data_IF_215830453665
#
_entry.id   IF_215830453665
#
_cell.length_a   1.000
_cell.length_b   1.000
_cell.length_c   1.000
_cell.angle_alpha   90.00
_cell.angle_beta   90.00
_cell.angle_gamma   90.00
#
_symmetry.space_group_name_H-M   'P 1'
#
loop_
_entity.id
_entity.type
_entity.pdbx_description
1 polymer ?
#
# COMPACT_ATOMS: atom_id res chain seq x y z
N UNK A 1 -33.38 -26.76 -4.47
CA UNK A 1 -32.61 -26.03 -4.52
C UNK A 1 -31.78 -24.39 -3.99
N UNK A 2 -30.43 -25.60 -3.64
CA UNK A 2 -29.93 -24.63 -2.37
C UNK A 2 -28.52 -24.73 -3.01
N UNK A 3 -28.15 -23.78 -4.56
CA UNK A 3 -27.23 -23.12 -5.08
C UNK A 3 -26.84 -21.58 -4.97
N UNK A 4 -27.47 -21.00 -4.33
CA UNK A 4 -27.56 -19.78 -3.63
C UNK A 4 -26.60 -18.91 -2.72
N UNK A 5 -25.38 -20.20 -1.78
CA UNK A 5 -24.91 -19.70 -0.92
C UNK A 5 -23.56 -20.09 -0.79
N UNK A 6 -22.83 -20.54 -1.74
CA UNK A 6 -21.67 -20.81 -1.83
C UNK A 6 -20.74 -20.19 -3.56
N UNK A 7 -19.62 -19.22 -2.72
CA UNK A 7 -19.31 -18.87 -3.81
C UNK A 7 -18.82 -19.35 -4.75
N UNK A 8 -19.81 -18.66 -6.05
CA UNK A 8 -19.03 -17.90 -7.42
C UNK A 8 -18.24 -16.83 -7.32
N UNK A 9 -17.46 -17.01 -7.79
CA UNK A 9 -16.17 -15.94 -7.36
C UNK A 9 -15.13 -15.76 -8.18
N UNK A 10 -14.22 -16.78 -8.22
CA UNK A 10 -13.24 -16.83 -8.47
C UNK A 10 -12.77 -18.40 -9.60
N UNK A 11 -12.36 -18.14 -10.49
CA UNK A 11 -12.28 -19.01 -11.46
C UNK A 11 -10.36 -19.61 -11.18
N UNK A 12 -10.56 -20.88 -11.46
CA UNK A 12 -8.49 -21.38 -11.18
C UNK A 12 -7.88 -21.19 -12.30
N UNK A 13 -6.76 -20.83 -12.31
CA UNK A 13 -5.62 -20.03 -13.75
C UNK A 13 -6.14 -20.90 -14.35
N UNK A 14 -6.11 -22.52 -14.21
CA UNK A 14 -5.34 -23.72 -14.58
C UNK A 14 -6.58 -23.73 -16.19
N UNK A 15 -7.71 -22.34 -15.76
CA UNK A 15 -9.40 -22.49 -16.44
C UNK A 15 -8.93 -21.65 -17.30
N UNK A 16 -8.12 -20.93 -17.34
CA UNK A 16 -8.21 -19.62 -18.47
C UNK A 16 -7.69 -19.87 -19.82
N UNK A 17 -8.24 -19.63 -20.83
CA UNK A 17 -7.85 -19.59 -22.55
C UNK A 17 -6.52 -18.78 -22.14
N UNK A 18 -6.15 -18.55 -23.41
CA UNK A 18 -5.02 -17.81 -24.14
C UNK A 18 -5.29 -16.45 -23.55
N UNK A 19 -6.52 -16.22 -24.36
CA UNK A 19 -7.36 -14.81 -24.24
C UNK A 19 -7.49 -14.03 -23.18
N UNK A 20 -7.74 -15.25 -22.28
CA UNK A 20 -7.99 -14.63 -20.96
C UNK A 20 -7.09 -14.60 -20.38
N UNK A 21 -5.71 -14.85 -20.40
CA UNK A 21 -4.22 -14.90 -19.88
C UNK A 21 -3.94 -13.45 -19.77
N UNK A 22 -4.20 -13.11 -21.15
CA UNK A 22 -3.31 -11.50 -22.11
C UNK A 22 -4.02 -10.63 -21.67
N UNK A 23 -5.62 -10.82 -21.51
CA UNK A 23 -6.62 -9.67 -20.74
C UNK A 23 -6.76 -9.62 -19.61
N UNK A 24 -5.80 -10.90 -18.68
CA UNK A 24 -5.47 -10.65 -17.77
C UNK A 24 -4.33 -10.07 -17.03
N UNK A 25 -3.37 -9.62 -18.07
CA UNK A 25 -1.90 -9.42 -17.92
C UNK A 25 -1.98 -7.90 -18.51
N UNK A 26 -3.33 -7.72 -19.06
CA UNK A 26 -3.41 -6.14 -19.60
C UNK A 26 -4.03 -5.40 -18.48
N UNK A 27 -4.93 -6.02 -17.81
CA UNK A 27 -5.53 -5.83 -16.65
C UNK A 27 -4.96 -5.52 -15.07
N UNK A 28 -3.46 -6.33 -14.88
CA UNK A 28 -2.80 -6.48 -14.31
C UNK A 28 -1.47 -4.98 -14.38
N UNK A 29 -1.21 -5.06 -15.47
CA UNK A 29 -0.38 -3.72 -15.99
C UNK A 29 -1.30 -2.64 -15.34
N UNK A 30 -2.37 -2.30 -15.90
CA UNK A 30 -3.30 -1.24 -15.78
C UNK A 30 -3.41 -1.04 -14.11
N UNK A 31 -3.72 -1.98 -13.48
CA UNK A 31 -3.94 -2.22 -12.80
C UNK A 31 -2.44 -1.40 -11.41
N UNK A 32 -1.80 -2.07 -12.14
CA UNK A 32 -0.35 -1.76 -11.12
C UNK A 32 0.71 -0.11 -11.58
N UNK A 33 0.24 0.07 -12.69
CA UNK A 33 0.10 1.80 -12.80
C UNK A 33 -0.32 2.39 -12.38
N UNK A 34 -1.86 2.16 -11.82
CA UNK A 34 -3.07 2.66 -11.30
C UNK A 34 -2.47 3.11 -9.36
N UNK A 35 -1.87 1.98 -9.29
CA UNK A 35 -1.05 1.95 -7.85
C UNK A 35 0.22 2.74 -7.92
N UNK A 36 0.94 2.76 -8.79
CA UNK A 36 2.51 3.81 -8.73
C UNK A 36 1.46 5.03 -8.34
N UNK A 37 0.85 5.54 -9.65
CA UNK A 37 0.48 6.37 -9.20
C UNK A 37 -0.24 7.72 -8.05
N UNK A 38 -1.01 6.25 -7.95
CA UNK A 38 -1.61 6.84 -6.06
C UNK A 38 -0.68 6.53 -5.22
N UNK A 39 1.09 6.09 -5.23
CA UNK A 39 1.91 6.28 -4.26
C UNK A 39 2.36 7.69 -4.68
N UNK A 40 2.64 8.13 -6.03
CA UNK A 40 3.63 9.25 -6.58
C UNK A 40 2.25 10.53 -6.08
N UNK A 41 1.04 10.53 -5.90
CA UNK A 41 0.37 11.20 -5.51
C UNK A 41 0.50 11.54 -4.26
N UNK A 42 0.32 10.61 -3.26
CA UNK A 42 0.52 10.44 -1.93
C UNK A 42 1.61 10.86 -1.22
N UNK A 43 2.79 10.66 -2.32
CA UNK A 43 3.99 11.16 -1.49
C UNK A 43 4.78 12.46 -2.48
N UNK A 44 3.69 13.26 -3.40
CA UNK A 44 4.00 14.59 -4.22
C UNK A 44 4.13 15.40 -3.17
N UNK A 45 3.61 15.98 -1.95
CA UNK A 45 3.44 17.19 -1.46
C UNK A 45 4.93 16.93 -0.51
N UNK A 46 5.03 16.08 -0.06
CA UNK A 46 5.99 15.73 1.36
C UNK A 46 7.60 15.18 0.49
N UNK A 47 7.36 14.34 -0.28
CA UNK A 47 8.66 13.61 -1.16
C UNK A 47 8.81 13.71 -2.59
N UNK A 48 8.43 15.12 -3.14
CA UNK A 48 8.49 15.05 -4.32
C UNK A 48 9.60 14.51 -5.25
N UNK A 49 10.78 13.96 -4.46
CA UNK A 49 11.69 13.36 -5.65
C UNK A 49 11.26 11.66 -5.43
N UNK A 50 11.15 11.26 -4.42
CA UNK A 50 10.88 9.84 -4.35
C UNK A 50 9.49 9.60 -5.30
N UNK A 51 8.44 10.61 -5.11
CA UNK A 51 7.14 10.72 -6.05
C UNK A 51 7.65 10.74 -7.38
N UNK A 52 8.85 11.70 -8.07
CA UNK A 52 9.02 10.73 -9.53
C UNK A 52 9.16 9.48 -9.51
N UNK A 53 10.07 8.87 -8.92
CA UNK A 53 10.26 7.45 -9.06
C UNK A 53 9.42 6.80 -9.38
N UNK A 54 8.14 6.41 -8.45
CA UNK A 54 6.72 5.69 -8.83
C UNK A 54 5.92 6.68 -9.90
N UNK A 55 6.06 7.52 -10.33
CA UNK A 55 5.81 8.33 -11.87
C UNK A 55 6.54 7.54 -12.99
N UNK A 56 7.83 7.38 -12.79
CA UNK A 56 8.85 7.04 -14.45
C UNK A 56 8.58 4.95 -13.91
N UNK A 57 8.21 4.63 -13.12
CA UNK A 57 7.65 3.56 -12.38
C UNK A 57 6.20 3.00 -13.29
N UNK A 58 5.36 3.63 -13.19
CA UNK A 58 3.99 3.97 -13.81
C UNK A 58 4.24 3.94 -15.17
N UNK A 59 5.08 4.94 -15.83
CA UNK A 59 5.27 4.42 -17.51
C UNK A 59 5.80 3.81 -17.75
N UNK A 60 6.76 2.98 -17.20
CA UNK A 60 7.09 1.42 -17.89
C UNK A 60 5.55 0.58 -17.84
N UNK A 61 4.82 0.66 -16.79
CA UNK A 61 4.02 -0.09 -16.72
C UNK A 61 2.74 -0.16 -17.95
N UNK A 62 3.09 1.71 -18.20
CA UNK A 62 2.06 2.25 -19.22
C UNK A 62 2.62 1.04 -20.62
N UNK A 63 4.07 1.07 -20.77
CA UNK A 63 4.79 0.55 -22.03
C UNK A 63 4.39 -0.96 -22.06
N UNK A 64 4.47 -1.54 -21.22
CA UNK A 64 4.14 -3.07 -20.65
C UNK A 64 2.46 -3.14 -21.08
N UNK A 65 1.74 -2.06 -20.71
CA UNK A 65 -0.12 -2.75 -20.75
C UNK A 65 0.08 -2.34 -22.85
N UNK A 66 0.57 -1.42 -23.58
CA UNK A 66 0.75 -0.88 -24.73
C UNK A 66 0.87 -2.00 -25.04
N UNK A 67 2.17 -2.88 -25.14
CA UNK A 67 2.99 -3.84 -26.21
C UNK A 67 1.86 -5.42 -26.17
N UNK A 68 1.24 -5.44 -24.98
CA UNK A 68 0.54 -6.49 -24.28
C UNK A 68 -1.20 -6.24 -25.15
N UNK A 69 -1.71 -5.15 -25.35
CA UNK A 69 -2.91 -5.07 -25.96
C UNK A 69 -2.78 -4.99 -27.61
N UNK A 70 -1.25 -4.42 -27.96
CA UNK A 70 -1.11 -4.20 -29.36
C UNK A 70 -1.09 -6.03 -29.81
N UNK A 71 -0.09 -6.75 -28.72
CA UNK A 71 -0.34 -8.38 -28.77
C UNK A 71 -1.92 -8.82 -29.07
N UNK A 72 -2.56 -8.45 -28.01
CA UNK A 72 -4.28 -9.06 -28.02
C UNK A 72 -4.81 -8.55 -29.50
N UNK A 73 -5.00 -7.06 -29.02
CA UNK A 73 -5.36 -7.02 -30.83
C UNK A 73 -5.24 -7.67 -32.02
N UNK A 74 -3.76 -8.30 -32.46
CA UNK A 74 -3.15 -8.76 -33.68
C UNK A 74 -3.30 -10.05 -33.17
N UNK A 75 -4.14 -10.78 -32.50
CA UNK A 75 -4.42 -12.53 -32.00
C UNK A 75 -5.78 -12.65 -32.49
N UNK A 76 -6.46 -11.55 -31.52
CA UNK A 76 -7.53 -12.03 -30.91
C UNK A 76 -8.87 -10.82 -30.98
N UNK A 77 -8.34 -9.60 -31.88
CA UNK A 77 -9.03 -8.91 -32.16
C UNK A 77 -9.46 -7.63 -30.89
N UNK A 78 -10.07 -6.84 -31.52
CA UNK A 78 -10.24 -5.42 -30.59
C UNK A 78 -10.99 -5.47 -29.40
N UNK A 79 -11.86 -6.45 -29.16
CA UNK A 79 -12.50 -6.50 -27.23
C UNK A 79 -11.67 -7.95 -26.74
N UNK A 80 -11.19 -6.81 -25.71
CA UNK A 80 -10.28 -7.53 -24.52
C UNK A 80 -11.51 -7.66 -23.59
N UNK A 81 -11.79 -9.01 -22.86
CA UNK A 81 -12.59 -9.59 -22.06
C UNK A 81 -11.99 -8.75 -20.87
N UNK A 82 -13.31 -8.16 -19.52
CA UNK A 82 -12.89 -7.90 -18.45
C UNK A 82 -12.82 -8.85 -17.72
N UNK A 83 -11.36 -9.13 -17.39
CA UNK A 83 -10.94 -10.26 -15.71
C UNK A 83 -9.92 -9.39 -15.56
N UNK A 84 -10.18 -9.66 -14.26
CA UNK A 84 -9.02 -8.88 -13.50
C UNK A 84 -8.18 -10.35 -12.24
N UNK A 85 -7.12 -10.11 -11.45
CA UNK A 85 -6.92 -10.56 -10.67
C UNK A 85 -7.66 -11.36 -9.54
N UNK A 86 -8.57 -10.24 -9.00
CA UNK A 86 -9.31 -10.84 -8.19
C UNK A 86 -10.42 -11.68 -8.64
N UNK A 87 -10.28 -12.35 -9.77
CA UNK A 87 -11.67 -13.14 -10.60
C UNK A 87 -10.80 -14.89 -10.86
N UNK A 88 -9.57 -14.71 -10.33
CA UNK A 88 -8.13 -15.52 -10.51
C UNK A 88 -8.16 -15.83 -8.99
N UNK A 89 -8.44 -17.22 -8.91
CA UNK A 89 -7.45 -18.11 -7.75
C UNK A 89 -6.48 -18.68 -7.70
N UNK A 90 -5.72 -18.35 -6.77
CA UNK A 90 -4.35 -18.96 -6.92
C UNK A 90 -3.73 -17.56 -7.34
N UNK A 91 -4.25 -16.40 -7.76
CA UNK A 91 -3.70 -15.51 -8.10
C UNK A 91 -3.62 -14.31 -6.55
N UNK A 92 -2.29 -13.33 -6.48
CA UNK A 92 -1.97 -12.81 -5.72
C UNK A 92 -2.88 -11.30 -5.35
N UNK A 93 -3.34 -11.36 -4.10
CA UNK A 93 -4.13 -10.39 -3.59
C UNK A 93 -3.60 -9.09 -3.65
N UNK A 94 -3.79 -8.00 -3.96
CA UNK A 94 -2.73 -6.63 -3.56
C UNK A 94 -3.83 -6.05 -2.43
N UNK A 95 -3.08 -5.73 -1.48
CA UNK A 95 -3.69 -4.96 -0.44
C UNK A 95 -4.06 -3.70 -0.73
N UNK A 96 -5.00 -3.50 -0.27
CA UNK A 96 -5.07 -1.42 -0.62
C UNK A 96 -4.03 -0.63 0.09
N UNK A 97 -3.08 -0.55 0.36
CA UNK A 97 -1.90 0.24 1.02
C UNK A 97 -2.52 1.46 0.56
N UNK A 98 -1.91 1.84 -0.72
CA UNK A 98 -2.11 3.12 -1.78
C UNK A 98 -2.90 3.77 -1.24
N UNK A 99 -4.27 3.48 -1.04
CA UNK A 99 -5.24 4.18 -0.54
C UNK A 99 -5.08 4.75 1.42
N UNK A 100 -4.44 4.41 2.07
CA UNK A 100 -3.86 4.74 3.95
C UNK A 100 -2.91 6.36 3.69
N UNK A 101 -3.07 6.72 4.59
CA UNK A 101 -2.47 7.92 4.78
C UNK A 101 -1.98 8.65 6.08
N UNK A 102 -0.84 8.92 6.45
CA UNK A 102 0.29 9.37 5.24
C UNK A 102 1.30 7.70 5.17
N UNK A 103 1.65 8.25 3.65
CA UNK A 103 2.20 7.19 3.27
C UNK A 103 3.96 7.34 3.68
N UNK A 104 4.49 6.37 3.74
CA UNK A 104 6.21 6.41 4.02
C UNK A 104 6.84 5.48 3.03
N UNK A 105 7.96 6.82 2.73
CA UNK A 105 8.84 6.36 1.81
C UNK A 105 9.17 4.86 1.92
N UNK A 106 9.82 4.21 2.98
CA UNK A 106 10.29 2.74 2.67
C UNK A 106 9.01 1.69 2.92
N UNK A 107 8.04 1.82 3.42
CA UNK A 107 6.77 1.27 2.98
C UNK A 107 6.51 0.82 1.95
N UNK A 108 6.32 2.17 1.31
CA UNK A 108 5.66 2.35 -0.40
C UNK A 108 7.02 1.61 -0.79
N UNK A 109 8.03 1.80 -1.32
CA UNK A 109 8.93 1.28 -1.41
C UNK A 109 9.17 -0.34 -1.40
N UNK A 110 8.78 -0.69 0.03
CA UNK A 110 8.73 -2.52 0.45
C UNK A 110 7.34 -3.12 -0.43
N UNK A 111 6.48 -2.58 -0.68
CA UNK A 111 5.40 -2.90 -1.19
C UNK A 111 5.49 -2.73 -2.90
N UNK A 112 5.74 -1.82 -3.59
CA UNK A 112 6.44 -1.88 -5.10
C UNK A 112 7.15 -2.91 -5.18
N UNK A 113 8.44 -3.83 -4.59
CA UNK A 113 9.36 -4.69 -4.85
C UNK A 113 8.42 -5.86 -4.46
N UNK A 114 7.39 -5.92 -3.60
CA UNK A 114 6.42 -7.49 -3.67
C UNK A 114 5.53 -7.29 -4.70
N UNK A 115 5.36 -5.74 -5.19
CA UNK A 115 4.55 -6.00 -6.47
C UNK A 115 4.92 -6.45 -7.49
N UNK A 116 6.50 -6.48 -7.79
CA UNK A 116 6.97 -6.39 -8.87
C UNK A 116 7.38 -8.20 -8.96
N UNK A 117 7.71 -8.84 -7.38
CA UNK A 117 8.33 -10.15 -7.30
C UNK A 117 7.01 -10.67 -7.81
N UNK A 118 5.80 -10.45 -7.07
CA UNK A 118 4.50 -10.78 -7.29
C UNK A 118 3.94 -11.22 -8.91
N UNK A 119 4.54 -9.93 -9.84
CA UNK A 119 3.77 -9.92 -11.29
C UNK A 119 5.28 -10.87 -11.54
N UNK A 120 6.35 -10.58 -11.45
CA UNK A 120 7.24 -11.59 -12.14
C UNK A 120 7.10 -13.22 -12.02
N UNK A 121 6.54 -14.01 -10.80
CA UNK A 121 6.08 -14.74 -10.65
C UNK A 121 4.82 -15.39 -11.10
N UNK A 122 4.35 -14.14 -11.39
CA UNK A 122 2.97 -14.82 -12.26
C UNK A 122 3.14 -14.63 -13.93
N UNK A 123 4.10 -14.33 -14.92
CA UNK A 123 4.46 -14.27 -15.96
C UNK A 123 5.24 -14.98 -16.07
N UNK A 124 6.02 -15.45 -15.42
CA UNK A 124 7.04 -16.97 -15.64
C UNK A 124 5.84 -18.31 -15.45
N UNK A 125 4.66 -18.31 -14.21
CA UNK A 125 3.51 -19.43 -14.45
C UNK A 125 2.82 -19.29 -15.66
N UNK A 126 2.24 -17.85 -15.72
CA UNK A 126 1.26 -17.57 -17.62
C UNK A 126 2.02 -18.29 -18.50
N UNK A 127 3.56 -18.06 -18.62
CA UNK A 127 4.66 -18.81 -19.75
C UNK A 127 4.08 -20.20 -19.84
N UNK A 128 4.83 -20.61 -19.16
CA UNK A 128 4.53 -22.20 -18.86
C UNK A 128 2.98 -22.84 -19.40
N UNK A 129 2.11 -22.18 -19.19
CA UNK A 129 0.57 -22.69 -19.38
C UNK A 129 0.32 -22.10 -20.78
N UNK A 130 0.92 -21.57 -22.04
CA UNK A 130 0.60 -20.59 -23.08
C UNK A 130 1.18 -21.70 -24.05
N UNK A 131 0.32 -21.97 -25.50
CA UNK A 131 0.94 -22.58 -26.07
C UNK A 131 1.96 -22.40 -27.24
N UNK A 132 1.30 -20.53 -27.54
CA UNK A 132 1.41 -20.32 -28.73
C UNK A 132 3.13 -19.72 -28.33
N UNK A 133 3.81 -19.32 -28.98
CA UNK A 133 5.34 -19.76 -29.24
C UNK A 133 5.39 -17.70 -29.40
N UNK A 134 4.51 -17.29 -29.75
CA UNK A 134 4.74 -15.55 -29.93
C UNK A 134 4.03 -15.34 -28.16
N UNK A 135 2.92 -15.68 -27.71
CA UNK A 135 1.98 -15.05 -26.39
C UNK A 135 3.76 -15.27 -25.44
N UNK A 136 4.06 -16.44 -25.41
CA UNK A 136 5.28 -17.30 -24.40
C UNK A 136 6.31 -16.18 -24.80
N UNK A 137 6.44 -15.73 -25.53
CA UNK A 137 7.66 -15.15 -25.66
C UNK A 137 7.74 -13.90 -24.93
N UNK A 138 6.29 -12.95 -25.00
CA UNK A 138 6.01 -11.88 -24.68
C UNK A 138 5.67 -12.28 -22.99
N UNK A 139 5.66 -12.84 -22.59
CA UNK A 139 5.22 -13.38 -21.28
C UNK A 139 6.66 -13.34 -20.59
N UNK A 140 7.66 -14.36 -20.86
CA UNK A 140 9.11 -14.59 -20.49
C UNK A 140 9.63 -12.90 -20.95
N UNK A 141 9.08 -12.56 -21.95
CA UNK A 141 10.04 -11.30 -22.03
C UNK A 141 9.38 -10.05 -20.85
N UNK A 142 8.25 -10.08 -20.54
CA UNK A 142 7.58 -9.24 -19.77
C UNK A 142 8.24 -9.90 -17.83
N UNK A 143 8.27 -10.95 -17.69
CA UNK A 143 9.14 -11.68 -16.54
C UNK A 143 10.63 -11.21 -16.44
N UNK A 144 11.31 -10.84 -17.58
CA UNK A 144 12.35 -10.39 -17.36
C UNK A 144 12.44 -8.97 -17.47
N UNK A 145 11.36 -8.02 -17.24
CA UNK A 145 10.82 -6.61 -17.19
C UNK A 145 11.00 -6.29 -15.50
N UNK A 146 10.22 -7.47 -15.51
CA UNK A 146 9.72 -7.58 -14.33
C UNK A 146 10.73 -7.52 -12.88
N UNK A 147 11.58 -8.27 -12.84
CA UNK A 147 13.12 -9.16 -12.65
C UNK A 147 13.91 -7.50 -12.65
N UNK A 148 13.68 -7.00 -13.43
CA UNK A 148 14.93 -5.34 -14.38
C UNK A 148 13.80 -4.38 -12.99
N UNK A 149 12.74 -4.65 -13.22
CA UNK A 149 12.39 -3.15 -12.37
C UNK A 149 12.83 -2.91 -10.85
N UNK A 150 13.44 -3.92 -9.92
CA UNK A 150 14.53 -3.11 -8.88
C UNK A 150 15.84 -2.43 -9.11
N UNK A 151 15.97 -3.00 -10.50
CA UNK A 151 17.08 -1.79 -10.63
C UNK A 151 16.91 -1.03 -11.67
N UNK A 152 15.60 -1.01 -11.79
CA UNK A 152 14.75 0.17 -12.63
C UNK A 152 14.68 1.29 -11.58
N UNK A 153 14.08 0.37 -10.54
CA UNK A 153 14.10 1.56 -9.47
C UNK A 153 14.98 1.99 -8.18
N UNK A 154 16.12 1.08 -8.41
CA UNK A 154 17.32 1.97 -8.06
C UNK A 154 17.88 2.65 -8.69
N UNK A 155 18.24 2.71 -9.94
CA UNK A 155 18.32 3.84 -10.66
C UNK A 155 17.90 5.13 -10.95
N UNK A 156 16.66 4.81 -10.44
CA UNK A 156 15.67 6.15 -10.75
C UNK A 156 15.60 6.43 -9.59
N UNK A 157 16.09 5.79 -8.16
CA UNK A 157 16.02 6.41 -7.02
C UNK A 157 17.72 7.54 -6.82
N UNK A 158 18.89 6.53 -7.66
CA UNK A 158 19.91 7.50 -8.00
C UNK A 158 19.55 8.82 -8.55
N UNK A 159 19.26 8.87 -10.08
CA UNK A 159 18.47 9.89 -10.35
C UNK A 159 18.12 11.09 -9.46
N UNK A 160 16.84 10.85 -9.08
CA UNK A 160 16.15 11.77 -8.36
C UNK A 160 16.61 12.17 -6.70
N UNK A 161 16.50 10.79 -6.05
CA UNK A 161 16.65 10.69 -4.70
C UNK A 161 18.40 10.89 -4.46
N UNK A 162 19.04 11.96 -4.92
CA UNK A 162 20.83 11.26 -4.86
C UNK A 162 21.04 11.74 -2.88
N UNK A 163 22.07 11.13 -2.64
CA UNK A 163 22.64 11.82 -1.29
C UNK A 163 21.77 12.84 -0.22
N UNK A 164 21.88 13.78 -0.42
CA UNK A 164 21.63 14.61 0.49
C UNK A 164 19.91 14.86 -0.22
N UNK A 165 19.39 14.85 -0.91
CA UNK A 165 17.93 14.83 -1.22
C UNK A 165 17.42 13.69 -0.10
N UNK A 166 17.95 12.38 -0.12
CA UNK A 166 17.76 11.04 0.27
C UNK A 166 17.25 11.53 1.91
N UNK A 167 18.68 11.89 2.51
CA UNK A 167 18.63 12.71 3.86
C UNK A 167 17.45 13.80 4.68
N UNK A 168 17.53 14.37 3.13
CA UNK A 168 16.11 15.52 3.69
C UNK A 168 14.94 14.96 3.88
N UNK A 169 14.43 14.14 2.66
CA UNK A 169 13.16 13.37 2.64
C UNK A 169 13.05 12.56 4.37
N UNK A 170 14.12 12.18 4.62
CA UNK A 170 14.13 11.17 5.39
C UNK A 170 13.83 12.06 6.87
N UNK A 171 14.66 13.07 7.13
CA UNK A 171 14.62 14.04 8.17
C UNK A 171 13.20 14.29 7.96
N UNK A 172 12.15 14.85 6.77
CA UNK A 172 11.03 15.14 6.63
C UNK A 172 10.19 14.14 7.07
N UNK A 173 10.24 12.92 6.67
CA UNK A 173 9.30 11.86 6.90
C UNK A 173 9.88 11.38 8.72
N UNK A 174 10.75 11.88 8.64
CA UNK A 174 10.79 11.57 11.07
C UNK A 174 9.99 12.57 11.75
N UNK A 175 10.56 13.93 11.04
CA UNK A 175 9.59 15.10 11.74
C UNK A 175 8.41 15.03 11.21
N UNK A 176 7.36 14.47 10.37
CA UNK A 176 6.28 14.22 10.26
C UNK A 176 4.95 13.44 11.08
N UNK A 177 6.33 12.08 11.19
CA UNK A 177 6.15 10.57 12.29
C UNK A 177 5.90 11.51 13.63
N UNK A 178 6.76 12.08 14.07
CA UNK A 178 6.84 13.34 15.53
C UNK A 178 5.44 13.97 15.58
N UNK A 179 5.72 14.55 14.81
CA UNK A 179 4.30 15.60 14.64
C UNK A 179 2.97 14.99 14.59
N UNK A 180 2.77 14.09 13.91
CA UNK A 180 1.37 13.50 13.76
C UNK A 180 1.35 12.34 15.02
N UNK A 181 1.89 11.58 15.36
CA UNK A 181 1.96 10.24 16.37
C UNK A 181 2.57 10.88 17.65
N UNK A 182 4.00 11.31 17.94
CA UNK A 182 4.54 11.12 18.91
C UNK A 182 3.99 12.73 19.76
N UNK A 183 3.90 13.82 19.11
CA UNK A 183 3.65 14.92 19.92
C UNK A 183 2.50 15.04 19.92
N UNK A 184 1.30 14.40 19.37
CA UNK A 184 -0.31 14.60 19.96
C UNK A 184 -0.47 13.60 21.66
N UNK A 185 0.31 12.76 21.16
CA UNK A 185 0.37 11.55 22.60
C UNK A 185 1.42 11.71 23.51
N UNK A 186 2.22 12.24 23.17
CA UNK A 186 3.20 13.34 24.09
C UNK A 186 2.53 14.45 25.10
N UNK A 187 1.74 15.11 24.37
CA UNK A 187 1.03 16.31 24.79
C UNK A 187 -0.22 15.65 25.79
N UNK A 188 -1.16 14.94 24.81
CA UNK A 188 -2.31 14.47 25.88
C UNK A 188 -1.94 13.54 26.81
N UNK A 189 -0.76 12.71 27.44
CA UNK A 189 -0.15 12.47 28.61
C UNK A 189 0.00 13.67 29.56
N UNK A 190 0.38 14.82 29.17
CA UNK A 190 1.04 15.55 29.97
C UNK A 190 -0.38 16.65 30.28
N UNK A 191 -1.25 16.79 29.58
CA UNK A 191 -2.69 17.14 29.95
C UNK A 191 -3.54 16.30 30.99
N UNK A 192 -3.50 14.96 30.79
CA UNK A 192 -4.40 14.03 31.34
C UNK A 192 -3.39 13.88 32.93
N UNK A 193 -2.27 13.92 32.67
CA UNK A 193 -1.43 14.23 34.10
C UNK A 193 -1.45 14.97 34.53
N UNK A 194 -1.82 16.53 33.78
CA UNK A 194 -1.97 17.44 35.27
C UNK A 194 -3.23 17.94 35.68
N UNK A 195 -4.30 17.30 34.42
CA UNK A 195 -5.77 17.21 34.79
C UNK A 195 -6.30 16.64 36.23
N UNK A 196 -5.43 15.37 36.11
CA UNK A 196 -5.96 14.42 37.18
C UNK A 196 -4.99 15.21 39.03
N UNK A 197 -4.26 16.06 38.93
CA UNK A 197 -3.62 16.48 40.28
C UNK A 197 -4.43 17.24 40.90
N UNK A 198 -5.18 18.03 40.64
CA UNK A 198 -6.18 18.81 41.32
C UNK A 198 -8.00 18.61 42.08
N UNK A 199 -8.25 17.33 41.11
CA UNK A 199 -8.99 16.21 41.97
C UNK A 199 -8.29 15.30 43.18
N UNK A 200 -7.34 14.71 42.97
CA UNK A 200 -6.05 14.03 43.74
C UNK A 200 -5.99 15.08 44.96
N UNK A 201 -5.44 16.13 44.65
CA UNK A 201 -5.30 17.25 46.05
C UNK A 201 -6.13 17.74 46.87
N UNK A 202 -7.65 17.98 46.29
CA UNK A 202 -8.70 17.58 46.74
C UNK A 202 -9.39 17.00 47.19
N UNK A 203 -9.01 15.64 46.88
CA UNK A 203 -9.95 14.57 47.69
C UNK A 203 -8.51 14.62 49.11
N UNK A 204 -7.55 14.29 48.73
CA UNK A 204 -6.88 14.25 49.86
C UNK A 204 -6.55 15.39 50.54
N UNK A 205 -6.80 16.34 50.43
CA UNK A 205 -6.85 17.53 51.58
C UNK A 205 -8.50 17.54 52.42
N UNK A 206 -9.69 17.71 51.75
CA UNK A 206 -10.88 17.31 51.87
C UNK A 206 -11.20 16.02 52.88
N UNK A 207 -10.85 15.15 52.33
CA UNK A 207 -10.66 13.41 52.97
C UNK A 207 -9.97 13.48 54.17
N UNK A 208 -8.24 13.85 54.17
CA UNK A 208 -7.32 13.36 54.21
C UNK A 208 -7.71 11.67 54.74
N UNK A 209 -8.19 10.71 53.62
CA UNK A 209 -8.12 9.50 53.12
C UNK A 209 -7.12 9.21 52.02
N UNK A 210 -6.31 8.23 52.33
CA UNK A 210 -5.46 7.84 51.16
C UNK A 210 -5.83 7.11 50.27
N UNK A 211 -7.02 5.90 50.74
CA UNK A 211 -7.70 5.13 50.07
C UNK A 211 -9.12 5.70 49.25
N UNK A 212 -9.29 6.82 50.07
CA UNK A 212 -10.02 7.68 48.74
C UNK A 212 -9.57 8.25 47.85
N UNK A 213 -8.32 9.27 48.52
CA UNK A 213 -7.30 9.87 47.85
C UNK A 213 -7.04 8.78 46.15
N UNK A 214 -6.39 7.48 46.40
CA UNK A 214 -6.52 7.33 45.68
C UNK A 214 -7.48 6.41 44.65
N UNK A 215 -8.79 6.12 45.03
CA UNK A 215 -9.55 5.92 44.25
C UNK A 215 -10.00 7.01 43.48
N UNK A 216 -9.95 8.34 43.71
CA UNK A 216 -10.63 9.70 42.83
C UNK A 216 -9.03 9.62 42.06
N UNK A 217 -7.76 9.36 42.41
CA UNK A 217 -6.50 9.28 41.37
C UNK A 217 -6.83 8.16 40.37
N UNK A 218 -7.37 7.01 40.30
CA UNK A 218 -7.57 6.02 39.58
C UNK A 218 -8.85 6.32 38.88
N UNK A 219 -9.81 6.47 39.29
CA UNK A 219 -10.73 7.03 38.40
C UNK A 219 -10.47 7.88 37.15
N UNK A 220 -10.05 9.59 37.88
CA UNK A 220 -9.47 10.37 36.97
C UNK A 220 -8.15 9.97 36.17
N UNK A 221 -7.52 9.17 35.90
CA UNK A 221 -6.40 8.53 35.25
C UNK A 221 -7.43 7.81 34.32
N UNK A 222 -8.19 7.29 34.44
CA UNK A 222 -9.03 6.04 33.64
C UNK A 222 -9.98 7.01 32.74
N UNK A 223 -10.58 7.57 32.91
CA UNK A 223 -11.35 9.15 33.13
C UNK A 223 -10.52 10.01 32.16
N UNK A 224 -9.70 10.18 32.01
CA UNK A 224 -8.69 11.28 30.80
C UNK A 224 -7.96 9.86 30.36
N UNK A 225 -7.60 8.75 30.21
CA UNK A 225 -7.33 7.93 29.20
C UNK A 225 -8.44 7.63 28.46
N UNK A 226 -9.63 7.23 28.85
CA UNK A 226 -10.74 7.06 28.02
C UNK A 226 -11.09 8.42 27.04
N UNK A 227 -11.53 9.79 27.70
CA UNK A 227 -11.16 10.97 26.99
C UNK A 227 -10.11 11.22 25.81
N UNK A 228 -8.77 10.64 26.07
CA UNK A 228 -7.79 11.04 25.21
C UNK A 228 -8.16 9.87 23.90
N UNK A 229 -8.75 8.89 24.17
CA UNK A 229 -8.88 7.94 23.30
C UNK A 229 -9.94 7.97 22.40
N UNK A 230 -10.91 8.68 22.49
CA UNK A 230 -11.85 9.37 22.27
C UNK A 230 -11.58 10.68 21.22
N UNK A 231 -10.61 11.23 21.48
CA UNK A 231 -10.06 12.48 20.76
C UNK A 231 -9.22 11.77 19.83
N UNK A 232 -8.70 10.63 19.75
CA UNK A 232 -7.30 10.29 18.83
C UNK A 232 -7.94 9.58 17.92
N UNK A 233 -9.38 9.25 17.70
CA UNK A 233 -10.09 8.30 17.16
C UNK A 233 -10.64 9.58 16.28
N UNK A 234 -11.55 10.31 16.66
CA UNK A 234 -12.18 11.45 15.90
C UNK A 234 -11.83 12.48 15.34
N UNK A 235 -10.57 13.06 15.74
CA UNK A 235 -9.56 13.74 14.88
C UNK A 235 -8.36 12.75 13.97
#
# INVERSE_FOLDING_TARGET
MLSRVFGFGRRPFESLSEQEILALAISSEEDDGRIYRAYADGLTENFPQSAKVFEEMAEEEDGHRDSLIELFRKRFGERIPLIRREHVKGYYERKPDWLVRPLGIEHVRSQAEAMERQAYLFYVEAAKRTADASTRKLLDDLAVAELGHETLAQRLEQKHVPGEVKDEETAAEQRQFILTYVQPGLAGLMDGSVSTLAPIFAAAFATHDTWQTLLVGLAASIGAGISMGFTEVAS
#
